data_IF_002211872754
#
_entry.id   IF_002211872754
#
_cell.length_a   1.000
_cell.length_b   1.000
_cell.length_c   1.000
_cell.angle_alpha   90.00
_cell.angle_beta   90.00
_cell.angle_gamma   90.00
#
_symmetry.space_group_name_H-M   'P 1'
#
loop_
_entity.id
_entity.type
_entity.pdbx_description
1 polymer ?
#
# COMPACT_ATOMS: atom_id res chain seq x y z
N UNK A 1 -9.71 -29.23 12.53
CA UNK A 1 -8.51 -29.46 12.61
C UNK A 1 -7.15 -28.97 12.46
N UNK A 2 -6.24 -28.26 12.87
CA UNK A 2 -5.07 -28.03 12.43
C UNK A 2 -4.29 -28.97 12.74
N UNK A 3 -3.43 -29.73 11.43
CA UNK A 3 -2.56 -30.46 11.58
C UNK A 3 -1.44 -29.82 11.48
N UNK A 4 -0.86 -30.10 12.71
CA UNK A 4 0.17 -29.23 12.83
C UNK A 4 0.24 -27.80 12.76
N UNK A 5 -0.56 -26.86 13.39
CA UNK A 5 -0.52 -25.59 13.58
C UNK A 5 -0.83 -25.37 14.71
N UNK A 6 -0.40 -24.49 15.49
CA UNK A 6 -1.21 -23.94 16.91
C UNK A 6 -1.10 -22.50 16.41
N UNK A 7 -2.32 -22.12 16.72
CA UNK A 7 -3.01 -20.51 17.03
C UNK A 7 -2.00 -20.24 17.75
N UNK A 8 -1.74 -18.47 17.67
CA UNK A 8 -1.14 -18.04 18.79
C UNK A 8 -2.25 -16.67 19.15
N UNK A 9 -2.82 -16.41 18.71
CA UNK A 9 -3.76 -15.36 18.69
C UNK A 9 -4.73 -15.14 17.81
N UNK A 10 -5.84 -13.83 17.82
CA UNK A 10 -6.47 -13.61 16.73
C UNK A 10 -6.99 -12.30 17.45
N UNK A 11 -7.41 -11.44 15.95
CA UNK A 11 -6.80 -9.96 16.49
C UNK A 11 -8.78 -9.66 15.51
N UNK A 12 -9.54 -8.44 16.06
CA UNK A 12 -10.74 -8.53 14.89
C UNK A 12 -10.42 -7.02 14.36
N UNK A 13 -9.42 -6.42 14.79
CA UNK A 13 -8.49 -5.46 14.09
C UNK A 13 -9.51 -4.13 14.23
N UNK A 14 -10.54 -4.38 15.22
CA UNK A 14 -11.42 -3.17 15.87
C UNK A 14 -12.51 -3.66 14.44
N UNK A 15 -13.12 -4.29 14.07
CA UNK A 15 -14.24 -4.70 12.97
C UNK A 15 -13.77 -4.47 11.80
N UNK A 16 -13.15 -3.87 11.57
CA UNK A 16 -12.25 -3.95 9.94
C UNK A 16 -11.23 -5.27 10.00
N UNK A 17 -11.78 -6.37 9.43
CA UNK A 17 -10.90 -7.29 9.25
C UNK A 17 -10.76 -7.47 7.04
N UNK A 18 -11.10 -5.93 6.84
CA UNK A 18 -11.27 -6.64 5.29
C UNK A 18 -10.11 -6.14 4.75
N UNK A 19 -9.22 -7.27 5.20
CA UNK A 19 -7.44 -6.75 4.63
C UNK A 19 -7.42 -7.50 2.65
N UNK A 20 -6.33 -6.01 2.89
CA UNK A 20 -5.78 -5.80 1.14
C UNK A 20 -4.70 -7.49 0.91
N UNK A 21 -4.31 -7.52 0.00
CA UNK A 21 -3.34 -8.36 -0.52
C UNK A 21 -1.88 -7.95 0.22
N UNK A 22 -1.80 -6.71 0.87
CA UNK A 22 -0.45 -6.06 1.33
C UNK A 22 0.13 -6.42 2.77
N UNK A 23 0.98 -6.94 3.32
CA UNK A 23 1.24 -7.05 4.56
C UNK A 23 3.06 -6.72 4.80
N UNK A 24 3.24 -6.05 5.37
CA UNK A 24 4.64 -5.68 5.57
C UNK A 24 5.33 -5.99 7.11
N UNK A 25 6.42 -6.68 7.79
CA UNK A 25 7.13 -6.26 9.07
C UNK A 25 8.05 -5.53 8.73
N UNK A 26 7.72 -4.27 9.90
CA UNK A 26 8.44 -3.62 10.69
C UNK A 26 9.34 -4.08 11.90
N UNK A 27 10.11 -3.58 11.66
CA UNK A 27 11.56 -3.82 12.93
C UNK A 27 11.54 -2.01 12.91
N UNK A 28 10.68 -1.43 13.89
CA UNK A 28 11.08 -0.16 14.26
C UNK A 28 12.39 -0.02 15.51
N UNK A 29 12.29 1.61 15.69
CA UNK A 29 13.69 1.96 16.67
C UNK A 29 13.67 2.14 17.61
N UNK A 30 12.11 1.60 18.52
CA UNK A 30 12.22 1.22 19.55
C UNK A 30 12.13 -0.55 20.08
N UNK A 31 12.73 -0.77 18.77
CA UNK A 31 12.70 -2.32 19.36
C UNK A 31 11.44 -3.10 18.37
N UNK A 32 10.08 -2.49 18.84
CA UNK A 32 8.83 -3.04 18.31
C UNK A 32 8.98 -4.11 17.03
N UNK A 33 8.40 -5.09 16.99
CA UNK A 33 7.61 -5.60 15.37
C UNK A 33 6.89 -4.93 15.45
N UNK A 34 6.53 -4.15 14.12
CA UNK A 34 5.05 -3.40 13.59
C UNK A 34 4.52 -4.52 12.22
N UNK A 35 2.97 -5.05 12.55
CA UNK A 35 2.48 -5.39 11.51
C UNK A 35 2.46 -4.43 10.94
N UNK A 36 2.25 -4.24 9.60
CA UNK A 36 1.61 -3.03 8.60
C UNK A 36 0.69 -4.41 7.81
N UNK A 37 -0.59 -3.83 7.71
CA UNK A 37 -1.89 -4.18 6.58
C UNK A 37 -2.63 -3.22 5.64
N UNK A 38 -2.64 -3.73 4.52
CA UNK A 38 -3.64 -2.49 3.47
C UNK A 38 -4.99 -3.30 3.66
N UNK A 39 -5.93 -2.44 3.08
CA UNK A 39 -7.51 -2.87 3.13
C UNK A 39 -7.66 -3.28 1.90
N UNK A 40 -8.70 -3.75 1.61
CA UNK A 40 -8.84 -4.35 0.31
C UNK A 40 -9.82 -3.40 -0.06
N UNK A 41 -10.55 -2.97 0.97
CA UNK A 41 -11.62 -1.61 0.65
C UNK A 41 -11.60 -0.72 1.77
N UNK A 42 -12.50 0.63 1.58
CA UNK A 42 -13.03 1.66 2.28
C UNK A 42 -13.61 0.90 3.58
N UNK A 43 -13.33 1.38 4.61
CA UNK A 43 -13.16 3.02 5.05
C UNK A 43 -11.94 3.07 5.67
N UNK A 44 -11.13 1.97 5.63
CA UNK A 44 -9.87 1.61 6.37
C UNK A 44 -8.94 1.92 5.21
N UNK A 45 -7.62 2.82 5.42
CA UNK A 45 -6.71 2.68 4.56
C UNK A 45 -5.18 1.21 5.08
N UNK A 46 -5.04 1.27 6.29
CA UNK A 46 -4.10 0.83 6.75
C UNK A 46 -4.60 0.77 7.83
N UNK A 47 -3.97 -0.73 8.40
CA UNK A 47 -3.75 -0.77 10.32
C UNK A 47 -2.00 -1.42 10.25
N UNK A 48 -1.80 -0.83 11.64
CA UNK A 48 -0.69 -0.92 12.24
C UNK A 48 -0.58 -1.79 13.47
N UNK A 49 -0.44 -3.20 13.48
CA UNK A 49 -0.80 -4.07 15.14
C UNK A 49 1.19 -4.37 15.50
N UNK A 50 0.92 -3.82 16.61
CA UNK A 50 2.26 -4.28 17.41
C UNK A 50 1.97 -6.03 17.74
N UNK A 51 3.07 -7.00 17.00
CA UNK A 51 3.10 -8.15 17.14
C UNK A 51 4.47 -8.18 18.09
N UNK A 52 5.51 -7.75 18.53
CA UNK A 52 5.96 -7.85 19.17
C UNK A 52 5.93 -9.30 20.38
N UNK A 53 5.32 -9.26 21.01
CA UNK A 53 4.28 -10.26 21.78
C UNK A 53 3.42 -11.13 20.84
N UNK A 54 3.79 -11.96 20.36
CA UNK A 54 2.61 -12.77 18.81
C UNK A 54 1.61 -13.33 19.40
N UNK A 55 1.46 -13.07 20.92
CA UNK A 55 -0.21 -13.89 21.93
C UNK A 55 -0.69 -12.60 22.19
N UNK A 56 -0.31 -11.60 22.19
CA UNK A 56 -0.98 -10.37 22.27
C UNK A 56 -1.09 -9.31 21.41
N UNK A 57 -1.47 -9.51 20.07
CA UNK A 57 -1.07 -8.38 19.22
C UNK A 57 -2.39 -7.15 19.41
N UNK A 58 -1.51 -6.25 19.18
CA UNK A 58 -2.03 -4.59 19.44
C UNK A 58 -2.41 -3.64 18.29
N UNK A 59 -3.45 -3.52 18.00
CA UNK A 59 -4.05 -2.40 16.77
C UNK A 59 -3.05 -0.91 17.42
N UNK A 60 -2.11 -0.77 16.70
CA UNK A 60 -1.49 1.12 17.02
C UNK A 60 -1.92 1.93 16.21
N UNK A 61 -2.22 2.00 14.83
CA UNK A 61 -2.85 2.78 14.33
C UNK A 61 -3.87 1.98 13.13
N UNK A 62 -4.98 3.08 12.71
CA UNK A 62 -5.44 2.38 11.88
C UNK A 62 -6.28 3.78 11.08
N UNK A 63 -5.63 4.11 9.92
CA UNK A 63 -6.13 5.21 8.90
C UNK A 63 -7.67 5.06 8.51
N UNK A 64 -7.87 5.87 7.73
CA UNK A 64 -9.02 5.81 6.89
C UNK A 64 -8.76 6.35 5.55
N UNK A 65 -9.20 5.97 4.72
CA UNK A 65 -9.19 6.47 3.24
C UNK A 65 -10.17 7.53 2.97
N UNK A 66 -9.70 8.61 1.90
CA UNK A 66 -10.20 10.09 1.62
C UNK A 66 -11.89 9.63 1.00
N UNK A 67 -11.84 8.08 0.20
CA UNK A 67 -13.66 8.19 -0.02
C UNK A 67 -13.92 6.70 -0.37
N UNK A 68 -15.17 6.34 -0.60
CA UNK A 68 -15.76 5.07 -0.21
C UNK A 68 -15.16 4.35 -1.82
N UNK A 69 -15.09 4.91 -2.80
CA UNK A 69 -14.78 4.58 -4.25
C UNK A 69 -13.04 4.02 -4.59
N UNK A 70 -12.51 3.81 -3.34
CA UNK A 70 -11.07 3.99 -3.35
C UNK A 70 -10.78 2.67 -2.63
N UNK A 71 -9.93 1.78 -2.60
CA UNK A 71 -8.89 0.62 -1.88
C UNK A 71 -7.55 1.19 -1.74
N UNK A 72 -6.81 0.48 -0.92
CA UNK A 72 -5.13 0.72 -0.90
C UNK A 72 -5.08 -0.97 -0.34
N UNK A 73 -5.16 -1.41 -1.89
CA UNK A 73 -5.11 -3.24 -1.78
C UNK A 73 -3.47 -3.71 -1.32
N UNK A 74 -2.56 -2.81 -1.24
CA UNK A 74 -1.16 -3.27 -1.48
C UNK A 74 -0.48 -2.33 -0.82
N UNK A 75 0.29 -2.30 0.31
CA UNK A 75 1.67 -1.62 0.93
C UNK A 75 2.41 -2.54 0.71
N UNK A 76 3.86 -2.25 1.08
CA UNK A 76 5.21 -2.71 0.92
C UNK A 76 6.04 -1.19 2.27
N UNK A 77 7.01 -2.00 3.31
CA UNK A 77 7.62 -1.67 3.64
C UNK A 77 9.30 -1.53 3.80
N UNK A 78 10.42 -0.84 3.59
CA UNK A 78 11.70 -0.60 3.56
C UNK A 78 11.92 0.60 4.79
N UNK A 79 12.52 -0.14 5.73
CA UNK A 79 13.26 0.76 6.58
C UNK A 79 11.83 1.18 7.51
N UNK A 80 12.11 2.84 7.69
CA UNK A 80 10.74 3.70 7.95
C UNK A 80 9.77 4.72 6.98
N UNK A 81 10.21 4.01 5.58
CA UNK A 81 9.43 4.08 4.47
C UNK A 81 8.20 3.51 4.39
N UNK A 82 7.04 3.64 4.18
CA UNK A 82 6.06 2.70 3.72
C UNK A 82 5.14 3.08 2.40
N UNK A 83 5.32 2.58 1.77
CA UNK A 83 4.58 2.93 0.20
C UNK A 83 2.91 2.06 0.41
N UNK A 84 2.05 2.93 -0.12
CA UNK A 84 1.27 2.30 0.05
C UNK A 84 -0.14 2.86 -1.77
N UNK A 85 -0.14 1.36 -2.08
CA UNK A 85 -0.93 1.50 -3.33
C UNK A 85 -2.59 2.33 -3.48
N UNK A 86 -2.91 2.46 -4.04
CA UNK A 86 -4.11 3.44 -4.09
C UNK A 86 -4.95 2.89 -4.99
N UNK A 87 -6.09 2.13 -5.89
CA UNK A 87 -6.68 2.04 -6.79
C UNK A 87 -8.47 2.83 -6.61
N UNK A 88 -8.70 3.26 -7.61
CA UNK A 88 -9.72 3.79 -7.49
C UNK A 88 -11.10 2.84 -8.01
N UNK A 89 -12.21 2.84 -8.33
CA UNK A 89 -13.60 1.95 -8.33
C UNK A 89 -13.86 2.84 -10.34
N UNK A 90 -13.47 4.02 -10.35
CA UNK A 90 -14.13 4.24 -11.56
C UNK A 90 -12.74 5.66 -12.10
N UNK A 91 -12.35 5.30 -13.43
CA UNK A 91 -12.02 6.04 -13.75
C UNK A 91 -11.95 7.92 -13.35
N UNK A 92 -10.49 8.15 -13.62
CA UNK A 92 -10.42 9.57 -12.88
C UNK A 92 -10.77 10.23 -12.21
N UNK A 93 -11.17 9.69 -10.67
CA UNK A 93 -10.90 9.55 -9.18
C UNK A 93 -9.43 9.79 -8.75
N UNK A 94 -9.91 10.58 -7.86
CA UNK A 94 -8.32 10.70 -6.99
C UNK A 94 -8.51 10.76 -5.62
N UNK A 95 -7.81 10.76 -5.05
CA UNK A 95 -6.22 9.68 -5.01
C UNK A 95 -6.04 8.76 -6.10
N UNK A 96 -5.31 8.36 -6.65
CA UNK A 96 -5.03 7.14 -7.26
C UNK A 96 -3.59 7.56 -7.81
N UNK A 97 -3.24 5.61 -7.92
CA UNK A 97 -1.20 6.27 -7.59
C UNK A 97 -1.17 5.17 -6.41
N UNK A 98 0.51 6.04 -5.99
CA UNK A 98 0.66 5.73 -4.34
C UNK A 98 0.75 6.93 -3.36
N UNK A 99 1.19 6.21 -2.14
CA UNK A 99 1.51 7.72 -1.20
C UNK A 99 2.61 7.24 -0.28
N UNK A 100 3.61 7.92 -0.04
CA UNK A 100 4.89 7.38 0.98
C UNK A 100 4.70 8.07 1.93
N UNK A 101 4.70 7.05 3.47
CA UNK A 101 4.54 7.50 4.79
C UNK A 101 5.84 7.47 5.54
N UNK A 102 6.10 8.37 6.50
CA UNK A 102 7.37 8.04 7.02
C UNK A 102 6.63 7.32 8.16
N UNK A 103 6.77 6.42 8.53
CA UNK A 103 6.84 5.78 9.95
C UNK A 103 7.51 5.38 10.86
N UNK A 104 8.84 6.12 11.16
CA UNK A 104 9.72 6.04 12.30
C UNK A 104 8.82 5.87 13.51
N UNK A 105 7.87 6.87 13.51
CA UNK A 105 6.63 6.64 14.64
C UNK A 105 5.38 6.08 14.55
N UNK A 106 5.49 4.67 14.29
CA UNK A 106 4.24 3.71 14.05
C UNK A 106 2.87 4.00 14.33
N UNK A 107 2.62 4.65 15.73
CA UNK A 107 1.58 5.33 15.91
C UNK A 107 0.78 6.70 15.30
N UNK A 108 1.58 7.66 14.94
CA UNK A 108 1.75 8.59 13.81
C UNK A 108 2.72 8.79 12.51
N UNK A 109 1.90 7.45 11.56
CA UNK A 109 1.98 7.50 10.53
C UNK A 109 1.91 9.16 10.10
N UNK A 110 3.11 9.34 8.88
CA UNK A 110 2.90 10.89 8.53
C UNK A 110 3.11 10.91 7.13
N UNK A 111 2.24 11.56 5.92
CA UNK A 111 2.18 11.47 4.69
C UNK A 111 3.65 12.11 4.37
N UNK A 112 4.63 11.75 3.56
CA UNK A 112 5.49 12.20 2.16
C UNK A 112 5.17 13.11 1.26
N UNK A 113 4.66 11.99 0.51
CA UNK A 113 4.20 12.77 -0.73
C UNK A 113 3.26 11.27 -1.56
N UNK A 114 3.01 11.89 -2.89
CA UNK A 114 2.21 11.12 -3.38
C UNK A 114 2.15 11.44 -4.92
N UNK A 115 2.80 9.93 -5.89
CA UNK A 115 3.16 9.91 -7.07
C UNK A 115 1.18 9.21 -7.26
N UNK A 116 1.05 10.32 -8.54
CA UNK A 116 -0.52 11.02 -9.02
C UNK A 116 -0.33 9.84 -10.49
N UNK A 117 -1.61 9.04 -10.43
CA UNK A 117 -1.01 8.11 -11.34
C UNK A 117 -2.71 8.07 -11.64
N UNK A 118 -3.71 9.09 -11.60
CA UNK A 118 -4.93 9.51 -11.80
C UNK A 118 -5.03 10.03 -13.28
N UNK A 119 -5.97 9.42 -14.24
CA UNK A 119 -6.38 9.87 -15.26
C UNK A 119 -7.44 9.60 -16.45
N UNK A 120 -8.24 9.69 -17.52
CA UNK A 120 -9.66 9.26 -17.88
C UNK A 120 -9.24 8.18 -18.15
N UNK A 121 -8.79 7.05 -18.06
CA UNK A 121 -8.27 5.83 -18.19
C UNK A 121 -7.63 5.05 -17.55
N UNK A 122 -7.62 5.50 -15.51
CA UNK A 122 -6.78 5.27 -14.94
C UNK A 122 -7.60 4.60 -13.57
N UNK A 123 -7.17 3.22 -13.08
CA UNK A 123 -7.59 3.01 -12.00
C UNK A 123 -6.20 3.11 -10.98
N UNK A 124 -5.23 4.04 -11.32
CA UNK A 124 -3.94 3.82 -10.12
C UNK A 124 -3.31 2.85 -9.96
N UNK A 125 -2.80 2.51 -8.73
CA UNK A 125 -1.85 1.15 -8.74
C UNK A 125 -2.56 0.57 -7.87
N UNK A 126 -2.60 -0.60 -8.37
CA UNK A 126 -3.24 -2.01 -7.65
C UNK A 126 -2.42 -2.78 -6.24
N UNK A 127 -1.17 -2.69 -7.37
CA UNK A 127 0.01 -3.61 -6.21
C UNK A 127 1.00 -2.93 -6.56
N UNK A 128 2.15 -3.05 -5.41
CA UNK A 128 3.72 -2.16 -5.18
C UNK A 128 4.56 -3.27 -4.71
N UNK A 129 5.92 -3.65 -5.23
CA UNK A 129 7.12 -4.28 -4.66
C UNK A 129 7.95 -3.09 -4.24
N UNK A 130 8.16 -2.77 -3.01
CA UNK A 130 9.41 -1.37 -2.03
C UNK A 130 10.02 -2.29 -0.66
N UNK A 131 11.08 -2.84 -1.66
CA UNK A 131 12.57 -3.93 -0.58
C UNK A 131 13.65 -2.54 -0.31
N UNK A 132 13.77 -1.51 -1.18
CA UNK A 132 15.11 -1.38 -1.73
C UNK A 132 15.14 -0.48 -0.99
N UNK A 133 13.92 0.73 -0.44
CA UNK A 133 14.51 2.16 0.09
C UNK A 133 14.03 3.42 -1.17
N UNK A 134 15.00 2.50 -2.60
CA UNK A 134 14.98 3.67 -3.37
C UNK A 134 14.13 3.38 -5.04
N UNK A 135 13.50 2.24 -5.01
CA UNK A 135 12.43 2.25 -6.22
C UNK A 135 11.55 1.01 -5.92
N UNK A 136 10.12 1.81 -6.03
CA UNK A 136 9.21 1.29 -6.26
C UNK A 136 8.53 0.70 -7.33
N UNK A 137 8.44 -0.67 -7.49
CA UNK A 137 8.10 -1.41 -8.52
C UNK A 137 6.40 -1.31 -8.53
N UNK A 138 6.06 -1.31 -9.26
CA UNK A 138 4.40 -1.66 -9.08
C UNK A 138 3.54 -1.78 -10.68
N UNK A 139 2.14 -2.30 -10.46
CA UNK A 139 1.16 -2.86 -11.63
C UNK A 139 0.00 -1.20 -11.46
N UNK A 140 0.47 -0.50 -12.31
CA UNK A 140 0.23 0.85 -12.35
C UNK A 140 0.01 1.56 -13.02
N UNK A 141 -1.18 2.39 -13.58
CA UNK A 141 -1.51 2.71 -14.56
C UNK A 141 -0.47 3.94 -14.93
N UNK A 142 -0.34 4.29 -16.28
CA UNK A 142 0.51 5.44 -16.79
C UNK A 142 -0.66 6.55 -17.65
N UNK A 143 -1.11 7.74 -16.69
CA UNK A 143 -1.82 8.64 -17.61
C UNK A 143 -1.47 9.20 -18.80
N UNK A 144 -0.44 9.27 -19.15
CA UNK A 144 0.25 9.33 -20.88
C UNK A 144 -0.33 7.96 -21.70
N UNK A 145 -0.79 6.73 -21.13
CA UNK A 145 -0.75 5.45 -21.62
C UNK A 145 -2.61 5.44 -21.93
N UNK A 146 -2.68 5.59 -23.35
CA UNK A 146 -4.24 4.85 -23.68
C UNK A 146 -4.34 3.50 -24.20
N UNK A 147 -5.04 2.85 -22.56
CA UNK A 147 -4.89 1.23 -23.26
C UNK A 147 -6.03 1.02 -24.61
N UNK A 148 -5.45 -0.15 -25.40
CA UNK A 148 -6.53 0.07 -26.40
C UNK A 148 -7.59 -1.44 -25.72
N UNK A 149 -7.63 -1.79 -24.66
CA UNK A 149 -8.56 -2.51 -23.87
C UNK A 149 -8.44 -1.79 -22.53
N UNK A 150 -9.89 -1.00 -22.23
CA UNK A 150 -9.70 -0.45 -21.00
C UNK A 150 -9.29 -1.31 -19.58
N UNK A 151 -9.22 -2.38 -19.68
CA UNK A 151 -9.02 -3.62 -18.77
C UNK A 151 -8.17 -3.65 -18.46
N UNK A 152 -6.62 -3.53 -19.63
CA UNK A 152 -5.06 -3.27 -19.23
C UNK A 152 -4.73 -1.67 -18.98
N UNK A 153 -5.56 -0.87 -18.37
CA UNK A 153 -5.13 0.30 -17.88
C UNK A 153 -3.85 0.12 -16.81
N UNK A 154 -3.35 -1.14 -16.03
CA UNK A 154 -2.21 -0.70 -15.26
C UNK A 154 -0.74 -1.57 -15.69
N UNK A 155 -0.01 -1.18 -15.76
CA UNK A 155 1.42 -1.56 -16.66
C UNK A 155 1.84 -1.67 -15.48
N UNK A 156 3.48 -2.95 -15.40
CA UNK A 156 4.39 -2.54 -15.15
C UNK A 156 5.40 -1.25 -14.89
N UNK A 157 5.42 -0.54 -13.67
CA UNK A 157 5.62 0.94 -13.50
C UNK A 157 7.18 0.44 -12.55
N UNK A 158 8.23 1.44 -12.83
CA UNK A 158 9.23 1.67 -11.85
C UNK A 158 9.46 3.26 -11.64
N UNK A 159 9.28 3.39 -10.13
CA UNK A 159 9.42 5.09 -9.52
C UNK A 159 10.05 4.96 -8.40
N UNK A 160 11.74 5.60 -9.02
CA UNK A 160 12.75 6.46 -7.88
C UNK A 160 12.09 6.50 -7.15
N UNK A 161 11.98 6.84 -5.43
CA UNK A 161 12.15 7.49 -4.88
C UNK A 161 13.05 7.69 -3.79
N UNK A 162 13.95 7.82 -4.03
CA UNK A 162 15.34 7.59 -3.73
C UNK A 162 15.24 9.20 -2.72
N UNK A 163 14.41 10.14 -3.53
CA UNK A 163 13.96 11.67 -3.14
C UNK A 163 12.51 11.41 -2.36
N UNK A 164 11.86 10.67 -1.04
CA UNK A 164 10.57 10.38 -0.78
C UNK A 164 9.75 11.74 -1.45
N UNK A 165 10.75 13.00 -1.07
CA UNK A 165 9.21 14.16 -1.44
C UNK A 165 8.85 14.07 -2.62
N UNK A 166 9.72 13.51 -3.17
CA UNK A 166 9.40 13.65 -5.05
C UNK A 166 9.69 12.42 -6.04
N UNK A 167 8.74 11.78 -5.99
CA UNK A 167 8.92 10.53 -7.02
C UNK A 167 8.85 10.84 -8.13
N UNK A 168 9.56 9.95 -9.04
CA UNK A 168 9.91 10.35 -10.48
C UNK A 168 9.93 8.72 -11.00
N UNK A 169 8.87 8.71 -12.13
CA UNK A 169 8.88 7.45 -12.57
C UNK A 169 9.81 7.71 -13.89
N UNK A 170 10.49 6.50 -14.08
CA UNK A 170 11.79 5.95 -14.33
C UNK A 170 12.15 4.82 -15.74
N UNK A 171 10.75 3.97 -15.40
CA UNK A 171 10.82 3.18 -16.33
C UNK A 171 8.96 2.40 -16.40
N UNK A 172 8.56 1.42 -17.41
CA UNK A 172 7.47 1.01 -18.17
C UNK A 172 7.85 0.28 -18.42
N UNK A 173 6.88 -1.15 -18.49
CA UNK A 173 6.88 -2.35 -19.92
C UNK A 173 5.21 -2.63 -19.09
N UNK A 174 5.17 -3.21 -21.13
CA UNK A 174 3.84 -3.69 -20.82
C UNK A 174 4.09 -4.66 -22.33
N UNK A 175 3.15 -5.68 -22.47
CA UNK A 175 3.09 -6.35 -23.68
C UNK A 175 2.48 -5.49 -25.12
N UNK A 176 2.98 -5.13 -26.10
CA UNK A 176 2.07 -4.40 -27.68
C UNK A 176 1.63 -5.14 -28.06
N UNK A 177 0.00 -4.57 -27.87
CA UNK A 177 -1.06 -5.37 -28.29
C UNK A 177 -2.52 -3.98 -27.79
#
# INVERSE_FOLDING_TARGET
>A
MFLNMKLLAQHGLNGFGGMGEGMALQRSRDGRRVLWLAHESAPKNFTAVDVSEPRAPKVIVQTDLPHAQMRSNSLEVSGDLMAVAYQVARFGLKPAGFELFDISVPETPRSISSFDASGPHSRGCHALWFVDGETVHMACADPELKPLNPKDDQVYRIVDVRRPARPVAVGRWHLPG
#
